data_IF_297250504409
#
_entry.id   IF_297250504409
#
_cell.length_a   1.000
_cell.length_b   1.000
_cell.length_c   1.000
_cell.angle_alpha   90.00
_cell.angle_beta   90.00
_cell.angle_gamma   90.00
#
_symmetry.space_group_name_H-M   'P 1'
#
loop_
_entity.id
_entity.type
_entity.pdbx_description
1 polymer ?
#
# COMPACT_ATOMS: atom_id res chain seq x y z
N UNK A 1 -27.15 34.86 -1.63
CA UNK A 1 -27.00 33.46 -0.37
C UNK A 1 -26.42 32.28 -0.96
N UNK A 2 -25.07 31.98 -0.11
CA UNK A 2 -24.96 31.04 -0.89
C UNK A 2 -25.13 29.91 -0.14
N UNK A 3 -25.90 28.35 -0.60
CA UNK A 3 -26.41 27.56 0.14
C UNK A 3 -25.06 26.48 1.23
N UNK A 4 -25.64 26.85 2.56
CA UNK A 4 -24.43 26.37 3.49
C UNK A 4 -25.05 24.61 4.12
N UNK A 5 -24.36 23.64 4.59
CA UNK A 5 -24.91 22.46 5.60
C UNK A 5 -23.74 22.31 6.45
N UNK A 6 -24.60 22.36 7.82
CA UNK A 6 -23.80 22.66 8.83
C UNK A 6 -23.23 20.70 9.12
N UNK A 7 -22.63 20.94 9.38
CA UNK A 7 -21.81 19.30 9.75
C UNK A 7 -21.38 19.22 11.28
N UNK A 8 -20.73 18.16 11.73
CA UNK A 8 -20.04 18.19 12.72
C UNK A 8 -18.55 17.64 12.42
N UNK A 9 -18.42 16.67 11.13
CA UNK A 9 -16.87 16.80 10.57
C UNK A 9 -16.81 17.27 9.44
N UNK A 10 -16.66 18.41 8.90
CA UNK A 10 -16.14 18.74 7.55
C UNK A 10 -15.68 17.91 6.71
N UNK A 11 -14.20 17.16 7.32
CA UNK A 11 -13.17 16.63 6.39
C UNK A 11 -14.12 15.67 6.53
N UNK A 12 -14.37 14.82 7.02
CA UNK A 12 -15.41 13.50 7.01
C UNK A 12 -16.87 13.77 5.61
N UNK A 13 -17.25 14.69 6.33
CA UNK A 13 -18.56 14.94 5.48
C UNK A 13 -18.48 15.57 4.13
N UNK A 14 -17.38 15.72 3.75
CA UNK A 14 -16.49 16.03 2.54
C UNK A 14 -16.39 14.70 1.55
N UNK A 15 -15.19 13.96 2.38
CA UNK A 15 -15.28 12.75 1.87
C UNK A 15 -16.31 11.87 1.33
N UNK A 16 -17.50 11.94 2.38
CA UNK A 16 -18.59 11.00 2.14
C UNK A 16 -19.19 11.82 1.05
N UNK A 17 -19.19 13.41 0.72
CA UNK A 17 -19.95 14.04 -0.41
C UNK A 17 -19.51 13.45 -1.60
N UNK A 18 -18.10 13.42 -1.62
CA UNK A 18 -17.24 12.57 -2.76
C UNK A 18 -17.60 11.56 -3.00
N UNK A 19 -17.92 10.93 -2.24
CA UNK A 19 -17.98 9.11 -2.52
C UNK A 19 -19.25 9.26 -3.18
N UNK A 20 -20.65 9.88 -3.04
CA UNK A 20 -21.63 9.64 -3.13
C UNK A 20 -22.29 10.76 -4.46
N UNK A 21 -21.33 11.62 -5.22
CA UNK A 21 -20.55 11.85 -6.24
C UNK A 21 -20.06 11.37 -7.72
N UNK A 22 -18.94 10.78 -7.00
CA UNK A 22 -18.01 9.91 -8.01
C UNK A 22 -18.21 8.23 -7.71
N UNK A 23 -19.14 7.87 -7.93
CA UNK A 23 -20.08 6.40 -7.94
C UNK A 23 -18.97 5.69 -7.97
N UNK A 24 -18.97 5.44 -8.83
CA UNK A 24 -17.57 4.30 -9.87
C UNK A 24 -16.04 4.25 -9.33
N UNK A 25 -15.84 3.30 -8.74
CA UNK A 25 -14.73 2.82 -8.51
C UNK A 25 -14.17 1.49 -8.49
N UNK A 26 -12.73 1.68 -8.60
CA UNK A 26 -12.04 0.05 -9.10
C UNK A 26 -12.22 -0.98 -7.85
N UNK A 27 -12.32 -2.16 -8.86
CA UNK A 27 -12.72 -3.37 -7.85
C UNK A 27 -11.86 -3.43 -6.38
N UNK A 28 -10.55 -3.26 -6.76
CA UNK A 28 -9.46 -3.65 -5.95
C UNK A 28 -9.32 -2.27 -5.67
N UNK A 29 -9.08 -1.54 -4.24
CA UNK A 29 -8.30 -0.51 -3.51
C UNK A 29 -7.33 -0.97 -2.63
N UNK A 30 -6.29 -0.72 -2.96
CA UNK A 30 -4.79 -0.91 -1.41
C UNK A 30 -4.48 0.08 -1.27
N UNK A 31 -4.68 0.26 0.39
CA UNK A 31 -3.87 1.21 0.41
C UNK A 31 -2.55 0.81 1.13
N UNK A 32 -1.48 1.51 1.61
CA UNK A 32 -0.11 1.59 2.10
C UNK A 32 0.05 2.89 2.81
N UNK A 33 0.55 2.28 4.24
CA UNK A 33 0.46 3.13 5.18
C UNK A 33 1.79 2.82 5.97
N UNK A 34 2.73 3.63 6.65
CA UNK A 34 4.14 3.70 7.34
C UNK A 34 4.85 4.85 7.25
N UNK A 35 5.85 4.91 7.95
CA UNK A 35 6.85 6.05 8.00
C UNK A 35 7.68 5.80 6.40
N UNK A 36 8.35 4.46 6.15
CA UNK A 36 9.32 4.57 4.86
C UNK A 36 8.40 3.41 4.59
N UNK A 37 9.07 3.41 2.79
CA UNK A 37 8.81 2.12 1.65
C UNK A 37 7.44 2.38 1.40
N UNK A 38 6.72 3.32 1.92
CA UNK A 38 4.93 3.34 1.07
C UNK A 38 5.33 3.50 -0.96
N UNK A 39 6.03 4.65 -1.17
CA UNK A 39 6.27 4.54 -2.49
C UNK A 39 6.50 3.69 -3.21
N UNK A 40 8.21 2.07 -2.58
CA UNK A 40 8.61 1.70 -3.16
C UNK A 40 7.35 0.67 -2.99
N UNK A 41 6.35 0.31 -2.01
CA UNK A 41 5.90 -0.93 -2.25
C UNK A 41 4.29 -0.10 -3.37
N UNK A 42 4.16 0.82 -3.72
CA UNK A 42 3.55 1.17 -4.38
C UNK A 42 3.96 0.81 -6.08
N UNK A 43 5.27 1.52 -6.16
CA UNK A 43 6.11 1.15 -7.49
C UNK A 43 5.93 -0.36 -7.96
N UNK A 44 6.78 -0.80 -6.62
CA UNK A 44 6.39 -2.59 -6.90
C UNK A 44 4.86 -3.12 -7.24
N UNK A 45 4.29 -2.88 -6.57
CA UNK A 45 3.20 -3.38 -7.03
C UNK A 45 2.79 -2.88 -8.80
N UNK A 46 2.79 -1.68 -8.52
CA UNK A 46 2.42 -1.50 -10.21
C UNK A 46 3.06 -2.40 -11.07
N UNK A 47 4.28 -2.20 -11.08
CA UNK A 47 5.49 -3.02 -12.15
C UNK A 47 5.01 -4.46 -12.22
N UNK A 48 5.01 -5.23 -10.89
CA UNK A 48 4.42 -6.44 -10.79
C UNK A 48 3.20 -6.85 -11.79
N UNK A 49 2.15 -5.70 -11.89
CA UNK A 49 0.86 -6.26 -12.13
C UNK A 49 0.45 -5.88 -13.92
N UNK A 50 2.18 -4.32 -14.22
CA UNK A 50 2.26 -4.37 -15.29
C UNK A 50 3.24 -5.23 -16.10
N UNK A 51 3.69 -6.01 -15.37
CA UNK A 51 4.61 -6.83 -16.37
C UNK A 51 3.41 -7.93 -16.42
N UNK A 52 2.84 -8.21 -15.80
CA UNK A 52 1.45 -9.18 -16.18
C UNK A 52 0.75 -9.34 -16.76
N UNK A 53 0.80 -7.98 -17.50
CA UNK A 53 -0.61 -7.52 -18.14
C UNK A 53 -1.85 -7.38 -17.85
N UNK A 54 -1.95 -6.96 -15.80
CA UNK A 54 -2.86 -6.86 -15.29
C UNK A 54 -3.07 -5.41 -15.41
N UNK A 55 -4.48 -4.93 -15.34
CA UNK A 55 -5.02 -3.39 -15.17
C UNK A 55 -4.48 -2.79 -14.02
N UNK A 56 -3.78 -1.64 -14.26
CA UNK A 56 -3.27 -0.77 -12.94
C UNK A 56 -3.13 0.38 -13.16
N UNK A 57 -3.42 0.98 -11.70
CA UNK A 57 -2.86 2.20 -11.59
C UNK A 57 -1.99 2.71 -10.08
N UNK A 58 -1.25 3.60 -10.08
CA UNK A 58 -0.94 4.05 -8.62
C UNK A 58 -0.64 4.90 -8.69
N UNK A 59 -0.96 5.45 -6.87
CA UNK A 59 -1.38 6.87 -6.16
C UNK A 59 -0.73 7.58 -4.99
N UNK A 60 0.43 8.21 -5.22
CA UNK A 60 1.18 8.77 -4.71
C UNK A 60 1.93 9.73 -4.67
N UNK A 61 3.53 10.11 -4.07
CA UNK A 61 4.07 11.01 -3.93
C UNK A 61 4.42 11.11 -5.43
N UNK A 62 5.05 10.19 -6.21
CA UNK A 62 5.65 10.00 -7.77
C UNK A 62 3.95 10.82 -8.56
N UNK A 63 3.12 10.61 -7.96
CA UNK A 63 1.44 11.01 -8.74
C UNK A 63 0.66 10.05 -9.29
N UNK A 64 0.04 10.23 -10.07
CA UNK A 64 -1.21 8.97 -10.83
C UNK A 64 -0.85 8.31 -12.01
N UNK A 65 -0.11 7.14 -11.95
CA UNK A 65 0.31 6.20 -12.61
C UNK A 65 -0.74 5.33 -13.57
N UNK A 66 -1.02 5.54 -14.76
CA UNK A 66 -1.39 4.34 -15.42
C UNK A 66 -1.24 3.89 -16.95
N UNK A 67 -1.37 2.78 -17.59
CA UNK A 67 -0.95 2.66 -18.96
C UNK A 67 -1.90 4.27 -20.12
N UNK A 68 -3.23 4.27 -19.68
CA UNK A 68 -3.67 5.44 -19.90
C UNK A 68 -4.18 6.67 -19.15
N UNK A 69 -3.39 6.75 -18.05
CA UNK A 69 -3.86 8.21 -17.35
C UNK A 69 -2.57 8.41 -16.34
N UNK A 70 -1.91 9.58 -16.84
CA UNK A 70 -0.76 9.97 -15.51
C UNK A 70 -1.13 11.50 -15.55
N UNK A 71 -0.85 11.79 -13.93
CA UNK A 71 -1.15 13.17 -13.39
C UNK A 71 -0.10 13.45 -12.72
N UNK A 72 0.89 14.51 -12.09
CA UNK A 72 1.40 14.86 -11.56
C UNK A 72 0.78 15.28 -10.39
N UNK A 73 1.09 14.56 -8.87
CA UNK A 73 0.45 15.36 -7.84
C UNK A 73 1.65 15.95 -6.66
N UNK A 74 1.07 16.79 -6.07
CA UNK A 74 1.82 17.76 -4.89
C UNK A 74 1.59 17.52 -3.85
N UNK A 75 0.50 16.05 -3.70
CA UNK A 75 0.47 15.53 -1.89
C UNK A 75 0.65 13.92 -2.14
N UNK A 76 1.48 13.49 -1.08
CA UNK A 76 1.60 12.31 -1.00
C UNK A 76 0.13 11.11 -1.45
N UNK A 77 -0.93 12.23 -0.07
CA UNK A 77 -2.30 11.18 -0.63
C UNK A 77 -3.53 12.78 -1.12
N UNK A 78 -3.63 12.83 -2.02
CA UNK A 78 -4.60 13.89 -2.51
C UNK A 78 -5.50 14.44 -1.61
N UNK A 79 -6.52 15.68 -1.79
CA UNK A 79 -7.52 15.56 -1.50
C UNK A 79 -8.58 14.83 -1.76
N UNK A 80 -9.91 14.42 -1.34
CA UNK A 80 -11.14 13.33 -1.31
C UNK A 80 -11.77 13.93 -3.08
N UNK A 81 -11.45 15.12 -3.46
CA UNK A 81 -12.64 15.56 -4.30
C UNK A 81 -11.60 15.23 -5.32
N UNK A 82 -10.61 15.74 -5.51
CA UNK A 82 -9.36 15.02 -6.51
C UNK A 82 -9.31 13.39 -6.41
N UNK A 83 -9.16 13.03 -5.49
CA UNK A 83 -8.76 11.30 -5.11
C UNK A 83 -9.83 10.45 -5.92
N UNK A 84 -11.58 11.60 -5.29
CA UNK A 84 -12.51 10.31 -5.69
C UNK A 84 -12.38 10.43 -7.63
N UNK A 85 -12.51 11.44 -7.82
CA UNK A 85 -12.89 11.85 -9.37
C UNK A 85 -11.65 11.10 -9.96
N UNK A 86 -10.57 10.82 -9.44
CA UNK A 86 -9.68 9.97 -10.34
C UNK A 86 -9.76 8.69 -9.84
N UNK A 87 -10.04 8.12 -8.74
CA UNK A 87 -10.74 6.56 -9.16
C UNK A 87 -11.60 6.38 -10.21
N UNK A 88 -12.68 7.39 -10.41
CA UNK A 88 -13.80 7.00 -11.25
C UNK A 88 -13.69 7.25 -12.44
N UNK A 89 -12.45 8.13 -12.91
CA UNK A 89 -11.64 8.36 -14.21
C UNK A 89 -11.21 6.81 -14.63
N UNK A 90 -10.16 6.56 -13.53
CA UNK A 90 -9.50 4.97 -14.23
C UNK A 90 -10.32 4.09 -13.72
N UNK A 91 -11.26 4.01 -13.43
CA UNK A 91 -12.60 2.84 -13.12
C UNK A 91 -12.68 3.25 -15.18
N UNK A 92 -13.56 4.08 -15.31
CA UNK A 92 -13.72 3.88 -16.51
C UNK A 92 -13.32 3.62 -17.81
N UNK A 93 -12.09 3.91 -17.34
CA UNK A 93 -10.51 3.56 -18.17
C UNK A 93 -10.06 2.07 -18.28
N UNK A 94 -10.86 1.43 -17.44
CA UNK A 94 -10.99 0.01 -17.24
C UNK A 94 -9.70 -0.66 -15.82
N UNK A 95 -9.29 0.50 -15.35
CA UNK A 95 -8.75 0.14 -14.48
C UNK A 95 -9.27 -0.60 -13.18
N UNK A 96 -9.11 -1.92 -13.18
CA UNK A 96 -9.57 -2.69 -12.10
C UNK A 96 -8.93 -3.04 -10.64
N UNK A 97 -7.03 -2.69 -10.73
CA UNK A 97 -6.53 -2.44 -9.54
C UNK A 97 -6.16 -1.10 -9.59
N UNK A 98 -5.85 -0.77 -8.26
CA UNK A 98 -5.23 0.52 -7.62
C UNK A 98 -4.60 0.49 -6.26
N UNK A 99 -3.50 0.40 -5.98
CA UNK A 99 -2.87 0.87 -4.76
C UNK A 99 -2.36 2.24 -4.41
N UNK A 100 -2.77 2.72 -3.18
CA UNK A 100 -2.18 4.24 -2.93
C UNK A 100 -1.55 4.31 -1.66
N UNK A 101 -0.84 5.55 -1.88
CA UNK A 101 0.26 5.69 -0.86
C UNK A 101 -1.22 6.43 0.33
N UNK A 102 -0.79 5.99 1.63
CA UNK A 102 -2.23 6.63 2.68
C UNK A 102 -0.86 7.05 4.20
N UNK A 103 -0.65 8.10 3.72
CA UNK A 103 0.07 9.34 4.57
C UNK A 103 -0.52 9.18 5.78
N UNK A 104 0.37 9.41 6.69
CA UNK A 104 -0.40 9.71 8.51
C UNK A 104 -1.13 11.44 8.19
N UNK A 105 -1.00 12.32 7.25
CA UNK A 105 -1.80 13.19 7.40
C UNK A 105 -2.86 13.25 6.94
N UNK A 106 -2.86 12.58 5.50
CA UNK A 106 -4.09 11.94 4.96
C UNK A 106 -5.17 11.52 5.74
N UNK A 107 -4.45 10.00 6.25
CA UNK A 107 -5.56 9.37 7.41
C UNK A 107 -6.04 10.17 8.12
N UNK A 108 -4.99 11.06 9.46
CA UNK A 108 -5.78 11.85 10.02
C UNK A 108 -6.99 12.91 9.51
N UNK A 109 -6.15 13.55 8.18
CA UNK A 109 -7.60 14.45 7.47
C UNK A 109 -8.56 14.01 7.19
N UNK A 110 -8.62 12.73 6.66
CA UNK A 110 -9.95 12.12 6.52
C UNK A 110 -9.90 12.04 4.73
N UNK A 111 -8.83 11.85 4.18
CA UNK A 111 -8.97 12.47 2.51
C UNK A 111 -9.30 10.67 2.35
N UNK A 112 -9.27 9.50 2.72
CA UNK A 112 -9.40 8.48 2.61
C UNK A 112 -10.89 7.50 2.67
N UNK A 113 -11.66 8.51 3.94
CA UNK A 113 -12.66 8.19 4.17
C UNK A 113 -13.99 7.53 2.97
N UNK A 114 -14.23 7.28 3.57
CA UNK A 114 -15.43 6.59 2.17
C UNK A 114 -15.03 6.05 0.67
N UNK A 115 -13.67 5.38 1.17
CA UNK A 115 -12.89 4.26 0.05
C UNK A 115 -12.92 2.99 -0.04
N UNK A 116 -13.85 2.60 -0.83
CA UNK A 116 -13.79 0.74 -0.17
C UNK A 116 -12.37 0.51 -0.60
N UNK A 117 -11.75 0.06 0.84
CA UNK A 117 -9.87 -0.53 0.58
C UNK A 117 -10.24 -1.99 0.53
N UNK A 118 -9.54 -2.84 -0.14
CA UNK A 118 -9.68 -3.88 0.05
C UNK A 118 -8.57 -4.74 0.70
N UNK A 119 -7.48 -3.94 0.75
CA UNK A 119 -6.22 -4.42 1.41
C UNK A 119 -5.47 -3.17 2.18
N UNK A 120 -5.50 -3.04 3.51
CA UNK A 120 -4.26 -2.34 4.09
C UNK A 120 -2.64 -3.08 4.18
N UNK A 121 -1.81 -2.27 3.91
CA UNK A 121 -0.29 -2.67 3.95
C UNK A 121 -0.16 -1.50 4.98
N UNK A 122 0.91 -2.29 6.27
CA UNK A 122 1.74 -1.38 6.95
C UNK A 122 2.78 -1.68 7.12
N UNK A 123 3.85 -0.94 6.62
CA UNK A 123 5.01 -1.16 6.15
C UNK A 123 5.98 -1.24 8.02
N UNK A 124 6.75 -0.05 8.00
CA UNK A 124 6.82 0.35 9.47
C UNK A 124 6.45 1.55 10.14
N UNK A 125 7.05 1.74 11.70
CA UNK A 125 7.01 3.20 11.87
C UNK A 125 8.88 3.51 12.64
N UNK A 126 8.84 4.46 12.30
CA UNK A 126 9.94 5.61 12.64
C UNK A 126 10.00 6.78 13.11
N UNK A 127 11.02 7.23 13.44
CA UNK A 127 10.28 9.02 14.17
C UNK A 127 10.18 9.69 13.10
N UNK A 128 9.26 10.45 12.91
CA UNK A 128 8.80 11.16 12.18
C UNK A 128 7.83 12.02 11.98
N UNK A 129 7.44 13.00 11.54
CA UNK A 129 6.12 14.18 11.34
C UNK A 129 5.91 14.12 13.09
N UNK A 130 7.12 14.20 14.15
CA UNK A 130 5.88 14.42 14.98
C UNK A 130 5.66 16.32 15.66
N UNK A 131 6.05 17.17 14.37
CA UNK A 131 5.62 18.67 14.56
C UNK A 131 4.37 18.66 14.42
N UNK A 132 3.81 17.74 13.42
CA UNK A 132 2.02 17.67 13.30
C UNK A 132 1.97 16.92 14.63
N UNK A 133 1.94 15.70 14.81
CA UNK A 133 1.54 14.62 15.37
C UNK A 133 1.72 14.40 17.03
N UNK A 134 2.83 15.28 17.57
CA UNK A 134 3.31 15.70 18.53
C UNK A 134 3.75 14.28 19.27
N UNK A 135 3.19 13.32 18.93
CA UNK A 135 3.91 11.77 19.71
C UNK A 135 3.73 10.72 18.92
N UNK A 136 5.16 10.30 18.98
CA UNK A 136 4.58 8.81 18.38
C UNK A 136 3.37 7.81 18.91
N UNK A 137 2.96 8.05 19.81
CA UNK A 137 1.34 7.48 20.09
C UNK A 137 0.51 7.61 18.89
N UNK A 138 0.27 9.00 18.84
CA UNK A 138 -0.42 9.86 18.15
C UNK A 138 -0.25 9.07 16.58
N UNK A 139 0.95 9.86 16.46
CA UNK A 139 1.43 9.07 14.66
C UNK A 139 1.27 7.90 14.41
N UNK A 140 1.20 6.82 15.14
CA UNK A 140 1.17 5.45 15.26
C UNK A 140 -0.83 5.11 15.08
N UNK A 141 -1.24 5.90 15.86
CA UNK A 141 -2.65 5.66 15.98
C UNK A 141 -3.28 6.32 14.54
N UNK A 142 -2.68 7.55 14.01
CA UNK A 142 -3.22 8.33 12.65
C UNK A 142 -3.02 7.20 11.73
N UNK A 143 -2.10 6.29 11.84
CA UNK A 143 -2.08 4.93 10.83
C UNK A 143 -2.47 3.91 10.95
N UNK A 144 -2.79 4.01 12.29
CA UNK A 144 -3.94 2.44 12.72
C UNK A 144 -5.39 2.94 12.47
N UNK A 145 -6.01 4.41 12.06
CA UNK A 145 -6.98 4.15 11.92
C UNK A 145 -7.38 3.53 10.20
N UNK A 146 -6.68 3.58 9.63
CA UNK A 146 -6.49 2.54 8.28
C UNK A 146 -7.28 1.11 8.51
N UNK A 147 -6.43 0.81 9.37
CA UNK A 147 -7.06 -0.33 9.87
C UNK A 147 -8.06 -0.68 10.82
N UNK A 148 -8.66 0.13 11.52
CA UNK A 148 -9.41 0.31 12.49
C UNK A 148 -11.02 1.02 11.89
N UNK A 149 -10.40 1.12 10.61
CA UNK A 149 -11.67 2.18 10.50
C UNK A 149 -12.42 2.37 8.92
N UNK A 150 -11.36 2.20 8.17
CA UNK A 150 -11.44 2.13 6.66
C UNK A 150 -10.82 0.72 6.40
N UNK A 151 -11.00 -0.11 6.59
CA UNK A 151 -10.99 -1.33 6.30
C UNK A 151 -12.54 -2.00 5.96
N UNK A 152 -12.54 -2.99 5.27
CA UNK A 152 -13.97 -3.99 5.17
C UNK A 152 -13.86 -5.46 5.64
N UNK A 153 -14.91 -5.41 6.47
CA UNK A 153 -14.46 -6.57 7.30
C UNK A 153 -14.10 -8.31 6.57
N UNK A 154 -14.24 -7.95 5.06
CA UNK A 154 -13.59 -9.02 4.18
C UNK A 154 -12.41 -8.36 3.56
N UNK A 155 -11.53 -7.48 3.94
CA UNK A 155 -10.41 -7.33 3.66
C UNK A 155 -9.25 -7.97 4.33
N UNK A 156 -7.94 -7.79 3.40
CA UNK A 156 -7.14 -8.65 4.07
C UNK A 156 -5.54 -7.14 4.82
N UNK A 157 -5.24 -7.78 5.58
CA UNK A 157 -3.89 -7.24 6.30
C UNK A 157 -2.34 -7.38 6.01
N UNK A 158 -2.01 -7.01 5.16
CA UNK A 158 -0.23 -7.05 5.05
C UNK A 158 0.60 -6.24 6.09
N UNK A 159 1.43 -7.28 6.49
CA UNK A 159 3.03 -6.50 7.50
C UNK A 159 3.79 -7.57 7.78
N UNK A 160 4.82 -6.75 8.18
CA UNK A 160 5.85 -7.47 8.78
C UNK A 160 5.96 -8.10 9.98
N UNK A 161 6.02 -9.42 10.43
CA UNK A 161 5.83 -9.98 11.69
C UNK A 161 6.83 -9.51 12.53
N UNK A 162 8.19 -8.95 11.84
CA UNK A 162 9.15 -8.57 12.93
C UNK A 162 9.06 -7.37 13.34
N UNK A 163 8.94 -6.88 12.70
CA UNK A 163 7.67 -5.31 13.48
C UNK A 163 7.36 -5.03 14.76
N UNK A 164 7.65 -4.72 15.29
CA UNK A 164 7.63 -4.18 16.54
C UNK A 164 6.12 -4.09 16.77
N UNK A 165 5.85 -3.26 15.76
CA UNK A 165 3.70 -2.55 15.49
C UNK A 165 2.94 -3.69 15.31
N UNK A 166 3.87 -4.85 14.53
CA UNK A 166 2.91 -6.01 14.36
C UNK A 166 2.26 -6.36 15.75
N UNK A 167 2.57 -6.73 17.10
CA UNK A 167 1.63 -6.45 18.16
C UNK A 167 0.24 -6.02 18.36
N UNK A 168 0.40 -4.62 17.89
CA UNK A 168 -0.96 -3.42 17.71
C UNK A 168 -2.00 -4.17 16.45
N UNK A 169 -1.16 -4.52 15.46
CA UNK A 169 -2.31 -4.85 14.24
C UNK A 169 -2.72 -6.22 14.53
N UNK A 170 -1.92 -6.83 15.13
CA UNK A 170 -2.65 -8.39 15.92
C UNK A 170 -3.81 -8.31 16.52
N UNK A 171 -3.97 -7.70 17.22
CA UNK A 171 -4.83 -6.71 18.30
C UNK A 171 -5.93 -6.73 17.47
N UNK A 172 -5.85 -5.73 16.34
CA UNK A 172 -6.59 -5.22 15.29
C UNK A 172 -7.09 -6.16 14.40
N UNK A 173 -6.44 -7.21 14.04
CA UNK A 173 -7.11 -8.39 12.79
C UNK A 173 -7.65 -9.12 13.77
N UNK A 174 -7.40 -9.62 15.29
CA UNK A 174 -8.33 -10.80 15.94
C UNK A 174 -9.49 -9.52 16.47
N UNK A 175 -9.71 -8.54 16.85
CA UNK A 175 -10.59 -7.80 16.90
C UNK A 175 -11.66 -7.92 15.98
N UNK A 176 -11.53 -7.46 14.95
CA UNK A 176 -12.18 -6.95 13.85
C UNK A 176 -12.23 -8.73 12.87
N UNK A 177 -11.70 -9.83 12.93
CA UNK A 177 -11.46 -10.79 12.13
C UNK A 177 -11.18 -10.65 10.94
N UNK A 178 -10.22 -9.71 10.98
CA UNK A 178 -9.67 -9.33 9.38
C UNK A 178 -8.59 -10.89 9.14
N UNK A 179 -8.24 -11.15 7.31
CA UNK A 179 -7.80 -11.48 6.82
C UNK A 179 -5.99 -11.08 7.07
N UNK A 180 -5.18 -12.06 7.43
CA UNK A 180 -3.72 -11.57 7.10
C UNK A 180 -2.84 -12.16 6.28
N UNK A 181 -2.18 -11.41 5.41
CA UNK A 181 -0.89 -12.11 4.67
C UNK A 181 0.06 -11.46 5.13
N UNK A 182 1.11 -12.19 5.80
CA UNK A 182 2.51 -11.50 6.46
C UNK A 182 3.71 -12.03 6.01
N UNK A 183 4.87 -11.24 5.69
CA UNK A 183 6.21 -11.77 5.76
C UNK A 183 7.02 -11.74 7.06
N UNK A 184 8.01 -12.27 7.04
CA UNK A 184 8.46 -12.54 8.15
C UNK A 184 9.70 -13.59 8.35
N UNK A 185 11.01 -13.63 9.49
CA UNK A 185 11.78 -14.35 9.44
C UNK A 185 11.42 -15.93 10.09
N UNK A 186 10.47 -15.56 11.22
CA UNK A 186 10.20 -17.16 11.53
C UNK A 186 8.96 -17.30 11.17
N UNK A 187 7.87 -16.39 10.78
CA UNK A 187 6.42 -16.65 11.08
C UNK A 187 6.06 -15.70 9.84
N UNK A 188 4.99 -16.32 9.35
CA UNK A 188 4.22 -15.84 7.46
C UNK A 188 4.16 -16.41 6.59
N UNK A 189 2.97 -15.58 5.85
CA UNK A 189 3.14 -16.44 4.17
C UNK A 189 4.41 -16.40 3.59
N UNK A 190 5.37 -15.72 3.46
CA UNK A 190 6.23 -15.47 3.07
C UNK A 190 7.53 -15.41 4.12
N UNK A 191 8.42 -16.63 4.36
CA UNK A 191 9.12 -16.73 5.50
C UNK A 191 10.52 -16.44 4.62
N UNK A 192 11.35 -15.13 5.46
CA UNK A 192 12.78 -15.10 4.50
C UNK A 192 13.94 -15.78 5.88
N UNK A 193 14.56 -16.73 4.90
CA UNK A 193 15.20 -17.64 5.24
C UNK A 193 16.60 -16.97 5.25
N UNK A 194 16.70 -16.59 4.07
CA UNK A 194 18.37 -16.08 3.87
C UNK A 194 18.15 -15.10 3.03
N UNK A 195 18.79 -13.99 3.25
CA UNK A 195 19.49 -13.08 2.31
C UNK A 195 21.06 -12.75 2.25
N UNK A 196 21.55 -12.61 1.32
CA UNK A 196 22.86 -12.10 0.91
C UNK A 196 23.12 -10.70 -0.42
N UNK A 197 24.19 -10.25 0.10
CA UNK A 197 24.24 -9.37 -1.10
C UNK A 197 25.54 -10.04 -1.74
N UNK A 198 25.21 -9.55 -3.39
CA UNK A 198 25.81 -10.02 -4.13
C UNK A 198 26.21 -9.31 -5.62
N UNK A 199 27.39 -8.55 -5.67
CA UNK A 199 27.60 -7.88 -6.75
C UNK A 199 26.56 -7.07 -7.16
N UNK A 200 25.59 -5.96 -6.33
CA UNK A 200 25.00 -4.96 -6.37
C UNK A 200 23.59 -5.85 -6.81
N UNK A 201 23.41 -7.02 -6.22
CA UNK A 201 21.86 -7.75 -6.01
C UNK A 201 21.55 -8.52 -4.86
N UNK A 202 20.50 -8.52 -4.20
CA UNK A 202 20.44 -9.43 -3.43
C UNK A 202 19.79 -10.76 -3.57
N UNK A 203 20.37 -11.91 -2.98
CA UNK A 203 20.31 -13.36 -3.61
C UNK A 203 19.40 -13.55 -1.95
N UNK A 204 18.13 -13.66 -1.97
CA UNK A 204 17.18 -14.12 -1.23
C UNK A 204 16.64 -15.33 -1.42
N UNK A 205 17.26 -16.52 -0.15
CA UNK A 205 15.99 -17.63 -0.31
C UNK A 205 14.70 -17.14 1.00
N UNK A 206 13.37 -18.07 0.07
CA UNK A 206 12.24 -17.57 0.77
C UNK A 206 11.34 -19.01 0.71
N UNK A 207 11.15 -18.84 2.13
CA UNK A 207 9.76 -20.14 2.04
C UNK A 207 8.26 -19.29 1.86
N UNK A 208 8.04 -20.24 0.93
CA UNK A 208 6.39 -19.85 0.22
C UNK A 208 5.61 -21.46 0.55
N UNK A 209 4.47 -21.35 1.28
CA UNK A 209 3.62 -22.43 1.45
C UNK A 209 4.83 -24.34 1.31
N UNK A 210 5.26 -23.66 1.84
CA UNK A 210 6.28 -24.55 2.71
C UNK A 210 7.57 -25.33 1.22
N UNK A 211 7.03 -24.36 0.23
CA UNK A 211 8.36 -24.16 -0.89
C UNK A 211 9.35 -23.37 -1.09
N UNK A 212 10.62 -23.58 -1.35
CA UNK A 212 11.60 -22.99 -1.09
C UNK A 212 12.21 -22.47 -2.51
N UNK A 213 12.42 -21.02 -2.25
CA UNK A 213 12.29 -20.63 -3.61
C UNK A 213 13.86 -19.53 -3.24
N UNK A 214 14.81 -19.31 -4.14
CA UNK A 214 15.89 -18.25 -4.30
C UNK A 214 15.56 -17.55 -5.30
N UNK A 215 15.23 -16.37 -4.71
CA UNK A 215 15.39 -14.82 -5.73
C UNK A 215 16.59 -13.90 -6.24
N UNK A 216 16.77 -13.49 -7.01
CA UNK A 216 17.91 -12.63 -7.03
C UNK A 216 17.16 -11.55 -7.60
N UNK A 217 17.63 -10.46 -6.58
CA UNK A 217 16.47 -9.42 -6.59
C UNK A 217 17.66 -8.21 -7.13
N UNK A 218 17.22 -7.24 -8.36
CA UNK A 218 18.49 -6.20 -8.49
C UNK A 218 18.08 -4.80 -7.30
N UNK A 219 17.78 -4.91 -6.22
CA UNK A 219 17.41 -4.09 -5.32
C UNK A 219 18.42 -3.73 -4.42
N UNK A 220 18.93 -2.73 -3.92
CA UNK A 220 20.23 -2.60 -2.72
C UNK A 220 19.08 -1.77 -1.40
N UNK A 221 19.31 -2.78 -0.26
CA UNK A 221 19.20 -2.38 1.25
C UNK A 221 17.60 -4.01 1.27
N UNK A 222 18.28 -4.03 2.31
CA UNK A 222 17.16 -5.23 2.74
C UNK A 222 15.38 -5.19 2.84
N UNK A 223 15.69 -3.72 3.64
CA UNK A 223 14.43 -3.72 3.33
C UNK A 223 13.78 -3.03 2.28
N UNK A 224 14.06 -3.10 1.16
CA UNK A 224 13.58 -3.11 -0.42
C UNK A 224 13.00 -4.58 -0.58
N UNK A 225 13.88 -5.52 -0.03
CA UNK A 225 13.39 -6.60 -0.02
C UNK A 225 12.31 -6.74 0.65
N UNK A 226 11.67 -6.85 1.67
CA UNK A 226 10.63 -6.65 2.43
C UNK A 226 9.47 -6.37 1.39
N UNK A 227 9.94 -4.85 1.18
CA UNK A 227 9.04 -3.73 0.51
C UNK A 227 8.11 -4.68 -0.81
N UNK A 228 9.03 -5.07 -1.54
CA UNK A 228 8.77 -6.25 -2.95
C UNK A 228 7.91 -7.70 -2.72
N UNK A 229 8.53 -8.07 -1.44
CA UNK A 229 7.45 -9.19 -0.89
C UNK A 229 6.06 -8.60 -0.47
N UNK A 230 6.33 -7.49 -0.14
CA UNK A 230 4.41 -6.73 0.77
C UNK A 230 4.08 -6.92 -0.40
N UNK A 231 4.56 -6.10 -1.61
CA UNK A 231 3.86 -5.58 -2.86
C UNK A 231 3.03 -7.14 -3.59
N UNK A 232 4.47 -8.04 -3.62
CA UNK A 232 3.80 -9.38 -4.31
C UNK A 232 2.72 -10.36 -3.34
N UNK A 233 2.59 -10.46 -2.47
CA UNK A 233 1.18 -10.30 -1.35
C UNK A 233 0.58 -9.90 -1.80
N UNK A 234 0.38 -8.42 -1.93
CA UNK A 234 -1.09 -7.76 -2.66
C UNK A 234 -1.16 -7.62 -3.99
N UNK A 235 -0.22 -8.31 -5.11
CA UNK A 235 -0.65 -8.61 -6.45
C UNK A 235 -1.13 -9.81 -6.48
N UNK A 236 -0.77 -10.81 -5.04
CA UNK A 236 -1.71 -12.48 -5.41
C UNK A 236 -3.12 -11.92 -4.99
N UNK A 237 -3.66 -11.16 -4.33
CA UNK A 237 -4.78 -11.19 -3.92
C UNK A 237 -5.28 -10.30 -4.96
N UNK A 238 -4.63 -9.73 -6.09
CA UNK A 238 -5.11 -9.49 -7.50
C UNK A 238 -5.67 -10.37 -8.75
N UNK A 239 -5.87 -11.72 -7.83
CA UNK A 239 -5.55 -12.82 -8.79
C UNK A 239 -4.56 -13.18 -9.66
N UNK A 240 -3.28 -12.78 -9.45
CA UNK A 240 -1.71 -13.25 -10.18
C UNK A 240 -1.37 -14.43 -8.99
N UNK A 241 -1.08 -15.55 -9.65
CA UNK A 241 -0.26 -16.87 -9.21
C UNK A 241 1.00 -16.50 -8.59
N UNK A 242 1.60 -16.62 -7.40
CA UNK A 242 2.82 -16.58 -6.73
C UNK A 242 3.83 -16.96 -8.44
N UNK A 243 3.53 -18.32 -8.34
CA UNK A 243 4.52 -18.55 -10.07
C UNK A 243 4.55 -17.32 -10.84
N UNK A 244 3.57 -17.10 -11.09
CA UNK A 244 3.73 -16.13 -12.31
C UNK A 244 4.10 -14.83 -11.57
N UNK A 245 4.21 -14.26 -10.58
CA UNK A 245 5.12 -12.99 -9.97
C UNK A 245 6.55 -13.33 -10.00
N UNK A 246 6.58 -14.41 -9.45
CA UNK A 246 8.20 -14.94 -9.43
C UNK A 246 9.12 -15.04 -10.72
N UNK A 247 8.36 -15.42 -11.69
CA UNK A 247 8.71 -15.64 -13.07
C UNK A 247 9.43 -14.46 -13.17
N UNK A 248 8.72 -13.30 -13.29
CA UNK A 248 8.95 -11.52 -13.63
C UNK A 248 9.63 -10.67 -12.39
N UNK A 249 10.07 -11.86 -11.40
CA UNK A 249 10.59 -10.83 -10.55
C UNK A 249 11.81 -9.96 -10.69
N UNK A 250 12.74 -10.87 -11.62
CA UNK A 250 13.91 -10.54 -12.08
C UNK A 250 14.04 -9.17 -13.06
N UNK A 251 12.68 -8.90 -13.18
CA UNK A 251 12.47 -7.82 -14.24
C UNK A 251 11.85 -6.00 -13.46
N UNK A 252 11.76 -6.35 -12.00
CA UNK A 252 11.65 -5.12 -11.23
C UNK A 252 12.66 -4.60 -11.33
N UNK A 253 12.20 -3.32 -11.48
CA UNK A 253 13.18 -1.81 -11.54
C UNK A 253 13.39 -1.22 -10.04
N UNK A 254 14.84 -0.36 -9.79
CA UNK A 254 14.63 0.36 -8.62
C UNK A 254 13.69 1.24 -8.86
N UNK A 255 13.41 2.14 -7.71
CA UNK A 255 12.36 2.83 -7.82
C UNK A 255 13.06 4.44 -7.76
N UNK A 256 12.34 5.25 -8.79
CA UNK A 256 13.44 6.47 -8.92
C UNK A 256 13.06 7.24 -7.40
N UNK A 257 14.79 7.58 -7.39
CA UNK A 257 15.02 8.53 -6.08
C UNK A 257 14.95 7.74 -4.43
N UNK A 258 15.12 6.56 -4.38
CA UNK A 258 14.87 5.39 -3.39
C UNK A 258 16.13 4.36 -3.71
N UNK A 259 17.28 4.75 -3.36
CA UNK A 259 18.12 3.96 -3.64
C UNK A 259 18.27 3.32 -4.67
N UNK A 260 18.16 4.83 -6.04
CA UNK A 260 18.96 4.29 -7.33
C UNK A 260 19.87 4.26 -6.78
N UNK A 261 20.74 2.76 -7.58
CA UNK A 261 22.33 3.12 -8.31
C UNK A 261 22.23 3.92 -9.64
N UNK A 262 22.71 4.79 -9.78
CA UNK A 262 23.08 5.92 -10.26
C UNK A 262 24.39 5.29 -11.39
#
# INVERSE_FOLDING_TARGET
KIPYILVKDVRKSLSEACSNFYKKKPVNIIAVTGTNGKSSIVDFFYQILNLNKVTVASIGTLGIFSKKHKIKTNLTTTDPIFLHKNLQILEKKGVKNVILEASSHGLDQKRLDNIDISTGIFTNLSHDHLDYHKSMKTYLNSKMYLFKKLLKKNSTIISDEDNKEFKVLKKIINKRKIKKKTIGSKSGTIKILKNRYKQNKQITTLSINSKISNLEIPLIGYFQVKNLLMAMLAASLCGLSMKKILNKIHKIKPVIGRLECV
#
